data_IF_521027158545
#
_entry.id   IF_521027158545
#
_cell.length_a   1.000
_cell.length_b   1.000
_cell.length_c   1.000
_cell.angle_alpha   90.00
_cell.angle_beta   90.00
_cell.angle_gamma   90.00
#
_symmetry.space_group_name_H-M   'P 1'
#
loop_
_entity.id
_entity.type
_entity.pdbx_description
1 polymer ?
#
# COMPACT_ATOMS: atom_id res chain seq x y z
N UNK A 1 4.60 19.88 2.20
CA UNK A 1 3.00 19.34 1.77
C UNK A 1 2.37 19.18 0.75
N UNK A 2 1.97 18.10 0.21
CA UNK A 2 1.35 18.44 -1.33
C UNK A 2 0.27 19.40 -1.38
N UNK A 3 0.20 19.87 -2.86
CA UNK A 3 -0.93 21.32 -2.99
C UNK A 3 -2.29 20.20 -3.05
N UNK A 4 -3.50 20.84 -2.37
CA UNK A 4 -4.90 20.25 -2.34
C UNK A 4 -5.45 19.65 -3.70
N UNK A 5 -4.72 20.16 -4.75
CA UNK A 5 -5.53 19.52 -5.75
C UNK A 5 -5.18 18.25 -6.19
N UNK A 6 -3.16 18.31 -5.67
CA UNK A 6 -2.81 16.71 -5.95
C UNK A 6 -3.25 15.71 -5.62
N UNK A 7 -3.56 16.00 -3.83
CA UNK A 7 -3.95 14.92 -3.05
C UNK A 7 -5.33 14.68 -3.58
N UNK A 8 -6.39 15.77 -4.30
CA UNK A 8 -7.51 15.45 -4.63
C UNK A 8 -8.14 14.12 -5.99
N UNK A 9 -6.52 14.87 -6.57
CA UNK A 9 -6.09 13.50 -7.74
C UNK A 9 -5.97 11.79 -7.65
N UNK A 10 -5.59 12.04 -6.92
CA UNK A 10 -4.80 10.82 -5.96
C UNK A 10 -6.21 10.27 -5.14
N UNK A 11 -6.85 10.66 -4.17
CA UNK A 11 -8.13 9.99 -3.89
C UNK A 11 -8.74 9.73 -4.49
N UNK A 12 -9.00 10.16 -5.58
CA UNK A 12 -10.08 9.28 -6.79
C UNK A 12 -9.19 8.42 -7.64
N UNK A 13 -8.41 8.24 -7.79
CA UNK A 13 -7.18 6.85 -8.46
C UNK A 13 -7.54 5.81 -6.98
N UNK A 14 -7.52 6.10 -5.50
CA UNK A 14 -7.32 5.06 -5.05
C UNK A 14 -9.00 4.46 -4.51
N UNK A 15 -9.35 3.10 -4.98
CA UNK A 15 -10.35 2.63 -4.56
C UNK A 15 -10.64 2.75 -3.14
N UNK A 16 -9.96 2.22 -2.25
CA UNK A 16 -10.38 2.81 -0.90
C UNK A 16 -10.65 4.37 -0.37
N UNK A 17 -10.80 5.08 -1.24
CA UNK A 17 -10.94 6.57 -0.59
C UNK A 17 -10.01 7.30 0.15
N UNK A 18 -8.68 6.87 0.13
CA UNK A 18 -7.96 7.18 1.71
C UNK A 18 -6.24 6.94 1.16
N UNK A 19 -5.57 8.53 1.96
CA UNK A 19 -3.79 7.58 1.82
C UNK A 19 -3.90 6.81 2.70
N UNK A 20 -2.77 5.71 1.82
CA UNK A 20 -2.37 4.76 2.73
C UNK A 20 -1.31 5.45 3.76
N UNK A 21 -1.45 5.10 5.62
CA UNK A 21 -0.44 5.23 6.34
C UNK A 21 0.85 4.04 6.37
N UNK A 22 2.16 5.10 6.39
CA UNK A 22 3.24 4.10 6.85
C UNK A 22 3.51 2.83 7.11
N UNK A 23 2.71 2.69 8.45
CA UNK A 23 2.65 1.33 9.04
C UNK A 23 1.81 0.73 8.32
N UNK A 24 0.86 0.51 7.59
CA UNK A 24 0.10 -0.24 6.37
C UNK A 24 1.08 -1.11 5.98
N UNK A 25 2.33 -0.29 5.59
CA UNK A 25 3.47 -0.81 4.53
C UNK A 25 3.83 -1.86 5.48
N UNK A 26 4.11 -1.34 6.69
CA UNK A 26 5.35 -1.85 7.75
C UNK A 26 4.48 -3.13 8.23
N UNK A 27 3.53 -3.06 8.42
CA UNK A 27 2.63 -4.37 8.68
C UNK A 27 3.13 -5.53 7.50
N UNK A 28 3.17 -5.01 6.48
CA UNK A 28 3.07 -6.15 5.46
C UNK A 28 4.60 -6.59 5.48
N UNK A 29 5.30 -6.01 5.46
CA UNK A 29 6.83 -6.20 5.60
C UNK A 29 7.00 -7.09 6.87
N UNK A 30 6.91 -6.71 7.87
CA UNK A 30 6.66 -7.25 8.94
C UNK A 30 6.28 -8.95 8.72
N UNK A 31 4.87 -8.97 8.13
CA UNK A 31 4.48 -10.23 8.16
C UNK A 31 5.20 -11.27 7.54
N UNK A 32 5.95 -10.70 6.12
CA UNK A 32 6.86 -11.22 5.04
C UNK A 32 7.87 -11.89 5.48
N UNK A 33 8.50 -11.08 6.49
CA UNK A 33 9.99 -11.43 7.44
C UNK A 33 9.03 -12.98 8.23
N UNK A 34 7.66 -13.11 8.47
CA UNK A 34 7.37 -14.27 9.31
C UNK A 34 7.53 -15.49 9.06
N UNK A 35 7.24 -16.89 10.02
CA UNK A 35 7.49 -17.39 9.34
C UNK A 35 5.89 -18.53 8.80
N UNK A 36 5.22 -17.31 8.54
CA UNK A 36 3.94 -17.09 7.64
C UNK A 36 4.09 -17.54 6.11
N UNK A 37 4.65 -16.64 5.45
CA UNK A 37 5.39 -15.99 4.45
C UNK A 37 6.46 -17.15 4.45
N UNK A 38 6.88 -17.83 4.58
CA UNK A 38 7.99 -19.34 4.05
C UNK A 38 7.80 -19.61 2.87
N UNK A 39 6.85 -19.78 2.25
CA UNK A 39 6.95 -20.15 0.79
C UNK A 39 6.39 -19.40 -0.08
N UNK A 40 6.71 -17.63 0.00
CA UNK A 40 6.26 -16.62 -0.68
C UNK A 40 8.12 -15.89 -1.08
N UNK A 41 8.34 -16.22 -2.38
CA UNK A 41 9.22 -15.46 -2.98
C UNK A 41 8.77 -15.34 -4.26
N UNK A 42 10.39 -14.06 -4.83
CA UNK A 42 10.23 -13.52 -6.23
C UNK A 42 8.65 -12.51 -6.50
N UNK A 43 7.74 -12.32 -5.81
CA UNK A 43 6.27 -11.81 -5.98
C UNK A 43 6.58 -10.29 -5.73
N UNK A 44 6.28 -9.56 -6.51
CA UNK A 44 5.88 -7.86 -6.08
C UNK A 44 4.34 -8.22 -5.51
N UNK A 45 4.36 -7.18 -3.87
CA UNK A 45 3.03 -7.18 -3.68
C UNK A 45 2.74 -5.23 -3.29
N UNK A 46 1.85 -4.82 -3.80
CA UNK A 46 0.83 -3.75 -4.02
C UNK A 46 0.67 -3.82 -2.70
N UNK A 47 1.11 -2.63 -1.56
CA UNK A 47 0.23 -2.04 -0.88
C UNK A 47 -0.09 -0.42 -1.37
N UNK A 48 -1.57 -0.53 -1.98
CA UNK A 48 -1.45 1.39 -2.31
C UNK A 48 -3.14 1.31 -2.34
N UNK A 49 -3.93 0.86 -1.51
CA UNK A 49 -5.40 1.08 -1.61
C UNK A 49 -6.36 0.93 -2.32
N UNK A 50 -5.59 0.04 -3.75
CA UNK A 50 -6.07 -0.72 -5.03
C UNK A 50 -5.56 0.04 -5.86
N UNK A 51 -4.68 1.44 -6.18
CA UNK A 51 -4.45 1.83 -7.07
C UNK A 51 -4.11 1.69 -8.62
N UNK A 52 -3.61 0.66 -8.50
CA UNK A 52 -2.93 -0.62 -9.36
C UNK A 52 -3.32 -2.09 -9.41
N UNK A 53 -3.84 -2.26 -10.05
CA UNK A 53 -4.11 -3.85 -10.08
C UNK A 53 -3.77 -4.47 -11.11
#
# INVERSE_FOLDING_TARGET
KLPEKVKEEFLGQIPMGRLGNPEEVAEVVYWLCSKGASYITGQVIHVNGGMYM
#
